data_IF_240339673614
#
_entry.id   IF_240339673614
#
_cell.length_a   1.000
_cell.length_b   1.000
_cell.length_c   1.000
_cell.angle_alpha   90.00
_cell.angle_beta   90.00
_cell.angle_gamma   90.00
#
_symmetry.space_group_name_H-M   'P 1'
#
loop_
_entity.id
_entity.type
_entity.pdbx_description
1 polymer ?
#
# COMPACT_ATOMS: atom_id res chain seq x y z
N UNK A 1 22.68 7.67 17.31
CA UNK A 1 21.74 7.79 16.65
C UNK A 1 22.56 8.72 15.40
N UNK A 2 22.16 8.62 14.04
CA UNK A 2 22.92 8.38 12.83
C UNK A 2 21.66 9.55 11.58
N UNK A 3 21.68 10.46 11.78
CA UNK A 3 20.55 11.12 11.16
C UNK A 3 20.97 11.39 9.41
N UNK A 4 20.61 11.26 8.77
CA UNK A 4 20.71 11.62 7.20
C UNK A 4 22.31 10.74 6.82
N UNK A 5 22.48 9.53 7.31
CA UNK A 5 23.58 8.14 6.90
C UNK A 5 22.77 7.36 6.36
N UNK A 6 23.02 6.65 5.42
CA UNK A 6 22.69 5.47 4.74
C UNK A 6 22.53 4.14 6.04
N UNK A 7 20.84 3.75 5.89
CA UNK A 7 20.54 2.13 6.84
C UNK A 7 21.65 1.47 5.92
N UNK A 8 22.40 1.02 6.89
CA UNK A 8 23.31 -0.45 6.16
C UNK A 8 22.55 -1.28 6.11
N UNK A 9 21.81 -2.27 7.04
CA UNK A 9 20.84 -2.95 6.73
C UNK A 9 19.65 -2.46 5.76
N UNK A 10 19.29 -1.40 5.54
CA UNK A 10 18.84 -1.27 3.89
C UNK A 10 19.60 -1.73 2.55
N UNK A 11 20.77 -0.62 3.28
CA UNK A 11 21.19 -1.19 1.74
C UNK A 11 21.89 -2.38 1.55
N UNK A 12 22.10 -3.67 2.66
CA UNK A 12 22.19 -4.91 2.54
C UNK A 12 20.81 -5.46 1.99
N UNK A 13 19.61 -5.11 2.41
CA UNK A 13 18.83 -5.77 1.93
C UNK A 13 18.55 -4.90 0.51
N UNK A 14 18.88 -4.38 0.21
CA UNK A 14 18.55 -3.70 -1.12
C UNK A 14 19.44 -3.95 -2.13
N UNK A 15 20.84 -4.24 -1.85
CA UNK A 15 21.55 -5.39 -2.77
C UNK A 15 21.51 -6.71 -2.42
N UNK A 16 20.88 -7.13 -2.01
CA UNK A 16 20.27 -8.90 -1.70
C UNK A 16 19.22 -9.24 -2.90
N UNK A 17 18.46 -7.94 -2.58
CA UNK A 17 16.81 -8.56 -3.60
C UNK A 17 17.44 -7.78 -4.66
N UNK A 18 18.54 -7.12 -5.24
CA UNK A 18 18.23 -6.63 -6.45
C UNK A 18 19.65 -7.43 -7.23
N UNK A 19 20.21 -8.54 -6.53
CA UNK A 19 20.92 -9.26 -6.85
C UNK A 19 20.68 -9.39 -8.94
N UNK A 20 19.97 -9.95 -9.12
CA UNK A 20 19.55 -10.04 -10.57
C UNK A 20 19.18 -9.31 -11.63
N UNK A 21 19.40 -7.61 -11.25
CA UNK A 21 18.87 -7.14 -12.14
C UNK A 21 19.90 -5.62 -12.15
N UNK A 22 20.82 -5.76 -11.16
CA UNK A 22 22.24 -4.59 -11.43
C UNK A 22 22.94 -4.91 -12.56
N UNK A 23 22.33 -3.48 -13.46
CA UNK A 23 23.44 -3.00 -14.39
C UNK A 23 24.74 -2.12 -12.93
N UNK A 24 25.91 -2.83 -13.59
CA UNK A 24 26.81 -1.54 -13.09
C UNK A 24 26.50 0.03 -13.43
N UNK A 25 26.07 0.10 -14.00
CA UNK A 25 25.64 1.25 -14.32
C UNK A 25 24.77 1.81 -13.76
N UNK A 26 23.65 1.30 -12.95
CA UNK A 26 22.66 1.19 -11.47
C UNK A 26 23.62 1.88 -10.28
N UNK A 27 24.61 0.85 -9.68
CA UNK A 27 25.18 0.83 -8.66
C UNK A 27 25.84 2.38 -8.91
N UNK A 28 26.51 2.71 -9.95
CA UNK A 28 27.07 4.41 -10.02
C UNK A 28 25.66 5.18 -10.33
N UNK A 29 25.46 5.09 -10.94
CA UNK A 29 23.95 6.09 -10.49
C UNK A 29 23.31 6.14 -8.65
N UNK A 30 23.30 5.28 -8.14
CA UNK A 30 22.88 4.62 -6.81
C UNK A 30 23.77 5.78 -6.27
N UNK A 31 25.23 5.52 -6.33
CA UNK A 31 26.27 6.14 -5.81
C UNK A 31 26.41 7.66 -5.94
N UNK A 32 25.88 8.22 -6.98
CA UNK A 32 26.03 9.80 -7.56
C UNK A 32 24.64 10.58 -7.19
N UNK A 33 23.48 9.74 -6.95
CA UNK A 33 22.29 9.92 -6.06
C UNK A 33 22.46 10.30 -4.97
N UNK A 34 23.53 9.73 -4.30
CA UNK A 34 24.41 10.35 -2.90
C UNK A 34 24.28 11.38 -3.10
N UNK A 35 23.55 12.66 -3.10
CA UNK A 35 23.61 14.21 -2.79
C UNK A 35 22.89 14.20 -1.25
N UNK A 36 23.92 14.84 -0.43
CA UNK A 36 23.24 14.90 0.92
C UNK A 36 22.06 15.12 1.26
N UNK A 37 21.61 14.57 1.79
CA UNK A 37 19.79 15.53 1.99
C UNK A 37 19.88 16.53 2.55
N UNK A 38 19.01 17.64 2.60
CA UNK A 38 19.80 18.96 2.84
C UNK A 38 19.67 19.07 4.83
N UNK A 39 19.37 18.08 5.35
CA UNK A 39 19.21 17.45 6.33
C UNK A 39 20.36 17.04 7.02
N UNK A 40 21.04 16.62 6.07
CA UNK A 40 22.15 15.39 6.24
C UNK A 40 23.38 16.27 6.80
N UNK A 41 23.18 18.06 6.80
CA UNK A 41 24.55 18.78 6.48
C UNK A 41 24.37 19.35 7.81
N UNK A 42 23.53 19.19 9.14
CA UNK A 42 23.26 19.57 9.78
C UNK A 42 23.64 19.02 11.20
N UNK A 43 24.64 20.09 11.66
CA UNK A 43 25.55 19.75 12.76
C UNK A 43 24.94 18.85 13.94
N UNK A 44 25.09 17.62 14.53
CA UNK A 44 23.84 16.91 15.38
C UNK A 44 23.49 17.86 16.62
N UNK A 45 24.12 18.62 16.85
CA UNK A 45 24.03 19.28 18.39
C UNK A 45 22.70 20.37 17.91
N UNK A 46 23.01 21.14 16.30
CA UNK A 46 21.32 21.96 16.30
C UNK A 46 20.44 20.82 16.30
N UNK A 47 20.75 19.96 14.90
CA UNK A 47 19.40 18.65 15.39
C UNK A 47 18.87 18.06 16.70
N UNK A 48 19.79 18.44 17.32
CA UNK A 48 19.43 17.94 19.07
C UNK A 48 18.41 18.60 19.42
N UNK A 49 18.78 20.02 19.20
CA UNK A 49 17.94 21.10 19.76
C UNK A 49 16.91 21.45 18.84
N UNK A 50 16.49 21.29 17.48
CA UNK A 50 15.29 21.38 17.13
C UNK A 50 14.75 20.04 17.43
N UNK A 51 14.92 18.56 17.43
CA UNK A 51 14.29 17.80 18.04
C UNK A 51 13.55 17.98 19.84
N UNK A 52 14.43 18.30 20.46
CA UNK A 52 14.35 18.50 21.79
C UNK A 52 13.37 19.91 21.94
N UNK A 53 13.53 20.84 21.50
CA UNK A 53 12.80 22.03 21.21
C UNK A 53 11.12 21.23 20.74
N UNK A 54 11.03 20.94 19.76
CA UNK A 54 9.75 20.56 19.74
C UNK A 54 9.38 19.15 20.02
N UNK A 55 9.50 18.42 20.95
CA UNK A 55 9.52 17.72 21.77
C UNK A 55 9.05 18.11 23.13
N UNK A 56 9.52 19.31 23.53
CA UNK A 56 8.94 20.48 24.50
C UNK A 56 7.83 20.72 24.54
N UNK A 57 7.99 21.64 22.98
CA UNK A 57 6.73 22.06 22.95
C UNK A 57 5.80 21.97 22.37
N UNK A 58 5.82 20.06 21.59
CA UNK A 58 4.68 19.31 21.66
C UNK A 58 4.39 18.00 22.69
N UNK A 59 4.75 18.59 23.82
CA UNK A 59 4.88 17.37 24.89
C UNK A 59 4.83 15.72 24.56
N UNK A 60 5.89 15.68 23.76
CA UNK A 60 6.17 14.21 23.48
C UNK A 60 7.19 13.82 23.99
N UNK A 61 7.26 12.67 24.57
CA UNK A 61 8.74 12.22 25.09
C UNK A 61 9.95 11.80 24.65
N UNK A 62 9.68 11.08 23.05
CA UNK A 62 10.43 10.53 21.78
C UNK A 62 9.53 10.77 20.76
N UNK A 63 10.39 11.78 20.32
CA UNK A 63 10.28 12.39 18.65
C UNK A 63 10.77 11.13 17.74
N UNK A 64 9.96 10.38 17.49
CA UNK A 64 10.03 9.23 16.34
C UNK A 64 10.82 10.06 14.98
N UNK A 65 12.07 9.72 15.21
CA UNK A 65 12.81 10.80 13.86
C UNK A 65 12.71 10.15 12.68
N UNK A 66 12.09 8.65 12.15
CA UNK A 66 11.75 8.08 11.28
C UNK A 66 10.71 8.12 10.81
N UNK A 67 9.89 9.05 10.68
CA UNK A 67 8.23 9.10 10.00
C UNK A 67 8.55 8.88 8.66
N UNK A 68 8.00 7.77 8.29
CA UNK A 68 7.47 6.79 7.21
C UNK A 68 9.23 6.42 6.21
N UNK A 69 9.31 5.12 7.06
CA UNK A 69 10.28 4.22 6.33
C UNK A 69 9.52 3.13 5.15
N UNK A 70 8.73 3.41 4.24
CA UNK A 70 8.29 2.69 3.38
C UNK A 70 9.40 1.81 3.28
N UNK A 71 10.09 1.87 2.41
CA UNK A 71 11.49 0.84 1.76
C UNK A 71 11.75 -0.27 2.64
N UNK A 72 11.72 0.15 3.96
CA UNK A 72 11.82 -0.77 5.14
C UNK A 72 10.47 -1.56 4.58
N UNK A 73 9.40 -1.28 4.96
CA UNK A 73 8.06 -1.92 5.05
C UNK A 73 7.87 -2.40 3.93
N UNK A 74 8.42 -1.87 2.99
CA UNK A 74 8.56 -2.93 1.57
C UNK A 74 8.74 -4.06 1.20
N UNK A 75 10.16 -4.76 2.01
CA UNK A 75 11.26 -5.19 2.08
C UNK A 75 10.59 -6.31 3.19
N UNK A 76 9.91 -6.02 4.35
CA UNK A 76 9.48 -6.40 5.52
C UNK A 76 8.07 -7.10 4.95
N UNK A 77 7.12 -6.67 4.46
CA UNK A 77 5.80 -7.61 3.62
C UNK A 77 6.58 -8.03 2.62
N UNK A 78 7.28 -8.45 2.29
CA UNK A 78 7.78 -9.21 0.70
C UNK A 78 7.44 -8.78 -0.34
N UNK A 79 7.69 -8.00 -0.16
CA UNK A 79 7.21 -6.85 -1.99
C UNK A 79 7.79 -7.17 -3.09
N UNK A 80 9.49 -6.97 -2.41
CA UNK A 80 10.38 -7.75 -3.89
C UNK A 80 9.63 -9.25 -4.38
N UNK A 81 9.31 -9.81 -3.13
CA UNK A 81 9.15 -11.38 -3.29
C UNK A 81 7.52 -11.84 -4.24
N UNK A 82 7.63 -12.85 -4.94
CA UNK A 82 6.19 -13.15 -5.62
C UNK A 82 5.32 -13.70 -4.38
N UNK A 83 3.92 -13.57 -5.08
CA UNK A 83 2.51 -13.85 -3.77
C UNK A 83 2.73 -14.82 -3.00
N UNK A 84 2.96 -15.33 -3.55
CA UNK A 84 3.42 -17.09 -3.08
C UNK A 84 4.12 -16.97 -1.91
N UNK A 85 5.14 -16.32 -2.05
CA UNK A 85 6.28 -16.52 -0.92
C UNK A 85 6.17 -15.17 0.70
N UNK A 86 4.82 -14.32 -0.25
CA UNK A 86 5.14 -13.00 1.13
C UNK A 86 4.42 -13.23 2.05
N UNK A 87 3.33 -14.21 2.24
CA UNK A 87 2.49 -14.85 3.62
C UNK A 87 3.93 -15.36 4.81
N UNK A 88 4.46 -16.02 3.79
CA UNK A 88 5.15 -16.80 4.63
C UNK A 88 6.60 -15.54 5.65
N UNK A 89 7.10 -15.17 4.47
CA UNK A 89 8.09 -13.56 4.96
C UNK A 89 7.28 -12.32 5.82
N UNK A 90 6.14 -12.19 5.70
CA UNK A 90 5.52 -11.26 6.30
C UNK A 90 5.68 -11.86 7.61
N UNK A 91 4.70 -13.71 8.22
CA UNK A 91 5.13 -13.91 9.21
C UNK A 91 6.37 -14.12 9.94
N UNK A 92 7.71 -14.43 8.90
CA UNK A 92 8.16 -14.00 9.62
C UNK A 92 8.95 -13.03 10.39
N UNK A 93 8.27 -11.79 9.69
CA UNK A 93 8.99 -10.85 9.90
C UNK A 93 8.03 -9.55 10.77
N UNK A 94 7.03 -10.73 11.59
CA UNK A 94 5.72 -10.01 11.89
C UNK A 94 6.14 -8.79 13.28
N UNK A 95 7.14 -9.02 13.92
CA UNK A 95 7.78 -8.69 15.18
C UNK A 95 8.41 -7.30 14.65
N UNK A 96 9.13 -6.78 13.62
CA UNK A 96 9.75 -6.35 13.19
C UNK A 96 8.78 -5.05 12.15
N UNK A 97 8.11 -5.77 11.58
CA UNK A 97 6.70 -4.65 11.48
C UNK A 97 5.84 -3.86 12.36
N UNK A 98 5.41 -4.87 13.63
CA UNK A 98 4.84 -4.40 14.65
C UNK A 98 5.60 -2.81 15.44
N UNK A 99 7.04 -3.26 15.66
CA UNK A 99 7.81 -2.28 15.86
C UNK A 99 7.83 -1.09 14.96
N UNK A 100 8.09 -1.24 13.54
CA UNK A 100 7.57 -0.47 12.58
C UNK A 100 6.71 0.55 13.06
N UNK A 101 5.38 -0.18 12.97
CA UNK A 101 4.27 0.61 13.20
C UNK A 101 3.87 0.96 14.29
N UNK A 102 4.52 0.51 15.82
CA UNK A 102 3.77 0.55 16.84
C UNK A 102 4.54 2.10 17.22
N UNK A 103 6.16 1.88 17.65
CA UNK A 103 7.04 2.61 18.26
C UNK A 103 7.82 3.30 17.25
N UNK A 104 7.98 2.92 16.03
CA UNK A 104 8.33 4.11 15.15
C UNK A 104 6.85 4.88 14.29
N UNK A 105 5.80 4.78 14.44
CA UNK A 105 4.92 5.12 13.89
C UNK A 105 4.84 5.46 12.74
N UNK A 106 5.05 4.24 11.86
CA UNK A 106 5.06 4.11 10.72
C UNK A 106 3.51 4.38 10.00
N UNK A 107 3.53 5.77 9.16
CA UNK A 107 2.23 5.67 8.68
C UNK A 107 2.47 6.12 6.53
N UNK A 108 1.90 5.52 6.03
CA UNK A 108 2.21 5.87 4.54
C UNK A 108 1.83 7.64 4.60
N UNK A 109 2.32 7.99 3.31
CA UNK A 109 1.79 9.58 2.94
C UNK A 109 0.67 9.28 2.68
N UNK A 110 -0.23 10.19 2.10
CA UNK A 110 -1.69 10.31 2.08
C UNK A 110 -2.10 10.07 0.25
N UNK A 111 -2.57 9.04 -0.06
CA UNK A 111 -2.82 9.02 -1.71
C UNK A 111 -3.07 10.38 -2.23
N UNK A 112 -2.41 10.09 -3.52
CA UNK A 112 -2.47 11.17 -4.11
C UNK A 112 -4.19 11.70 -4.80
N UNK A 113 -4.67 12.78 -4.59
CA UNK A 113 -5.66 13.04 -5.11
C UNK A 113 -6.02 12.50 -6.47
N UNK A 114 -7.12 11.87 -6.53
CA UNK A 114 -7.22 11.63 -8.08
C UNK A 114 -7.64 12.81 -9.11
N UNK A 115 -7.35 13.13 -10.50
CA UNK A 115 -7.90 14.05 -10.89
C UNK A 115 -9.18 13.99 -11.09
N UNK A 116 -9.79 14.36 -12.13
CA UNK A 116 -11.82 14.90 -11.40
C UNK A 116 -11.26 14.55 -13.16
N UNK A 117 -11.93 13.13 -13.84
CA UNK A 117 -12.73 12.68 -14.77
C UNK A 117 -12.27 13.59 -16.07
N UNK A 118 -13.04 14.84 -16.08
CA UNK A 118 -13.02 15.77 -16.99
C UNK A 118 -11.58 16.25 -17.96
N UNK A 119 -10.98 15.92 -17.46
CA UNK A 119 -9.17 16.37 -17.78
C UNK A 119 -8.58 15.34 -18.33
N UNK A 120 -9.05 14.96 -19.76
CA UNK A 120 -8.21 14.43 -20.71
C UNK A 120 -7.53 13.14 -20.42
N UNK A 121 -7.71 12.38 -21.63
CA UNK A 121 -6.59 10.96 -21.54
C UNK A 121 -5.27 11.25 -21.56
N UNK A 122 -4.98 11.29 -20.18
CA UNK A 122 -3.87 11.36 -19.48
C UNK A 122 -3.93 9.72 -19.16
N UNK A 123 -3.42 8.74 -19.41
CA UNK A 123 -2.63 7.22 -19.28
C UNK A 123 -1.76 8.05 -18.47
N UNK A 124 -2.00 7.05 -17.47
CA UNK A 124 -1.26 7.28 -16.21
C UNK A 124 0.39 6.89 -16.91
N UNK A 125 1.14 7.86 -17.40
CA UNK A 125 2.09 8.08 -18.14
C UNK A 125 2.82 7.21 -17.16
N UNK A 126 3.53 6.22 -17.72
CA UNK A 126 4.69 5.21 -16.97
C UNK A 126 5.91 6.15 -17.14
N UNK A 127 6.09 7.36 -16.61
CA UNK A 127 7.06 7.93 -16.28
C UNK A 127 7.79 7.55 -15.08
N UNK A 128 8.57 6.96 -14.67
CA UNK A 128 9.28 6.36 -13.40
C UNK A 128 9.21 7.97 -12.59
N UNK A 129 8.44 8.15 -11.83
CA UNK A 129 8.38 9.18 -10.46
C UNK A 129 9.61 8.79 -9.59
N UNK A 130 10.19 10.26 -9.37
CA UNK A 130 11.23 9.97 -8.57
C UNK A 130 10.22 9.28 -6.91
N UNK A 131 10.95 9.06 -6.76
CA UNK A 131 10.87 8.43 -4.78
C UNK A 131 11.84 9.24 -3.70
N UNK A 132 11.61 9.24 -2.89
CA UNK A 132 10.37 10.13 -2.44
C UNK A 132 9.74 11.25 -3.39
N UNK A 133 8.35 11.17 -3.48
CA UNK A 133 7.79 12.44 -3.96
C UNK A 133 7.74 13.56 -3.51
N UNK A 134 7.87 14.96 -4.04
CA UNK A 134 8.30 16.08 -3.83
C UNK A 134 7.13 17.01 -3.58
N UNK A 135 6.11 16.14 -3.37
CA UNK A 135 4.96 16.61 -2.81
C UNK A 135 4.08 16.37 -1.56
N UNK A 136 4.48 15.38 -1.20
CA UNK A 136 4.24 15.20 0.17
C UNK A 136 3.07 14.09 -0.02
N UNK A 137 2.70 13.31 -1.08
CA UNK A 137 1.60 12.09 -1.51
C UNK A 137 2.56 10.93 -1.52
N UNK A 138 2.14 9.89 -1.43
CA UNK A 138 2.08 8.61 -1.21
C UNK A 138 2.21 8.16 -2.99
N UNK A 139 2.68 7.76 -4.06
CA UNK A 139 2.48 7.53 -4.99
C UNK A 139 1.52 6.46 -5.12
N UNK A 140 0.32 6.67 -5.52
CA UNK A 140 -1.25 5.50 -5.91
C UNK A 140 -0.72 4.04 -6.14
N UNK A 141 -0.15 4.44 -7.36
CA UNK A 141 0.41 2.94 -8.20
C UNK A 141 1.03 1.87 -7.49
N UNK A 142 2.46 2.71 -6.87
CA UNK A 142 3.25 1.79 -6.47
C UNK A 142 3.62 1.30 -4.72
N UNK A 143 3.26 2.80 -4.43
CA UNK A 143 3.84 2.44 -2.67
C UNK A 143 2.68 1.97 -2.07
N UNK A 144 1.44 2.96 -2.35
CA UNK A 144 0.40 2.41 -1.70
C UNK A 144 -0.21 1.09 -1.90
N UNK A 145 0.09 0.25 -3.40
CA UNK A 145 -0.09 -1.03 -3.28
C UNK A 145 0.80 -1.81 -2.46
N UNK A 146 1.96 -1.78 -2.29
CA UNK A 146 2.56 -2.57 -1.10
C UNK A 146 2.22 -2.58 0.13
N UNK A 147 1.00 -1.73 0.94
CA UNK A 147 0.69 -1.22 1.62
C UNK A 147 -1.00 -2.48 1.41
N UNK A 148 -1.72 -2.18 0.68
CA UNK A 148 -3.01 -2.84 0.25
C UNK A 148 -2.25 -4.33 -0.42
N UNK A 149 -1.37 -4.64 -0.32
CA UNK A 149 -0.92 -6.58 -0.82
C UNK A 149 -0.82 -7.12 0.41
N UNK A 150 0.29 -6.18 1.56
CA UNK A 150 0.41 -6.31 2.97
C UNK A 150 -1.00 -6.72 4.06
N UNK A 151 -1.25 -5.97 3.55
CA UNK A 151 -3.20 -5.99 4.28
C UNK A 151 -3.80 -7.10 4.10
N UNK A 152 -3.81 -7.34 2.73
CA UNK A 152 -4.40 -8.75 1.99
C UNK A 152 -3.91 -9.91 2.18
N UNK A 153 -2.53 -9.68 2.64
CA UNK A 153 -2.50 -10.99 3.44
C UNK A 153 -2.43 -10.87 4.95
N UNK A 154 -1.93 -10.07 5.79
CA UNK A 154 -2.41 -9.74 7.19
C UNK A 154 -3.31 -8.78 7.65
N UNK A 155 -4.24 -9.22 7.40
CA UNK A 155 -5.10 -8.18 7.83
C UNK A 155 -5.19 -7.16 9.05
N UNK A 156 -4.65 -8.20 10.15
CA UNK A 156 -4.01 -7.94 11.74
C UNK A 156 -3.47 -6.32 11.42
N UNK A 157 -2.79 -6.15 10.54
CA UNK A 157 -1.75 -4.91 10.21
C UNK A 157 -2.84 -3.26 10.40
N UNK A 158 -4.07 -3.21 9.71
CA UNK A 158 -4.93 -2.71 9.90
C UNK A 158 -5.62 -2.19 11.61
N UNK A 159 -5.40 -3.23 12.84
CA UNK A 159 -5.60 -2.72 14.37
C UNK A 159 -3.97 -2.01 14.25
N UNK A 160 -3.29 -2.48 13.92
CA UNK A 160 -1.90 -1.69 14.45
C UNK A 160 -1.70 -0.31 14.01
N UNK A 161 -2.20 -0.08 13.02
CA UNK A 161 -2.22 1.77 12.06
C UNK A 161 -3.16 2.50 13.16
N UNK A 162 -4.39 1.65 13.60
CA UNK A 162 -5.37 2.53 14.39
C UNK A 162 -5.03 2.67 15.56
N UNK A 163 -4.38 1.47 15.98
CA UNK A 163 -4.21 1.71 18.11
C UNK A 163 -3.08 2.96 17.81
N UNK A 164 -2.40 3.16 16.89
CA UNK A 164 -1.06 4.07 16.48
C UNK A 164 -2.32 5.52 16.31
N UNK A 165 -3.45 5.72 15.71
CA UNK A 165 -4.17 6.71 15.45
C UNK A 165 -4.43 7.19 14.00
N UNK A 166 -4.25 5.96 13.59
CA UNK A 166 -4.10 6.21 11.79
C UNK A 166 -5.27 5.44 11.52
N UNK A 167 -6.08 6.01 11.91
CA UNK A 167 -7.92 5.63 11.31
C UNK A 167 -8.22 5.81 9.66
N UNK A 168 -7.44 6.39 9.18
CA UNK A 168 -7.95 6.94 7.25
C UNK A 168 -7.15 5.59 6.57
N UNK A 169 -6.52 4.71 7.27
CA UNK A 169 -5.74 3.53 6.52
C UNK A 169 -6.82 3.15 5.44
N UNK A 170 -7.91 2.24 6.21
CA UNK A 170 -9.24 2.06 5.07
C UNK A 170 -9.31 2.56 3.90
N UNK A 171 -9.79 3.91 4.67
CA UNK A 171 -9.93 5.08 3.46
C UNK A 171 -8.87 5.02 2.15
N UNK A 172 -7.68 5.40 2.59
CA UNK A 172 -6.56 5.44 1.86
C UNK A 172 -6.07 4.47 1.13
N UNK A 173 -5.96 3.19 1.46
CA UNK A 173 -5.98 1.77 0.77
C UNK A 173 -7.20 1.32 -0.09
N UNK A 174 -8.55 1.58 -0.34
CA UNK A 174 -9.68 1.00 -0.26
C UNK A 174 -9.80 0.73 -1.54
N UNK A 175 -9.66 1.18 -2.41
CA UNK A 175 -10.33 0.84 -3.67
C UNK A 175 -8.87 -0.11 -4.36
N UNK A 176 -7.55 0.32 -3.76
CA UNK A 176 -6.60 -0.94 -3.87
C UNK A 176 -6.86 -2.46 -3.18
N UNK A 177 -7.58 -2.15 -2.07
CA UNK A 177 -7.47 -3.49 -0.99
C UNK A 177 -8.55 -4.21 -1.98
N UNK A 178 -9.98 -3.39 -2.34
CA UNK A 178 -11.32 -4.42 -2.95
C UNK A 178 -11.02 -4.68 -4.13
N UNK A 179 -10.27 -4.25 -4.54
CA UNK A 179 -9.58 -4.78 -6.11
C UNK A 179 -8.62 -5.92 -6.06
N UNK A 180 -7.69 -5.98 -5.06
CA UNK A 180 -6.80 -6.66 -4.99
C UNK A 180 -7.21 -8.11 -4.08
N UNK A 181 -8.57 -8.21 -3.56
CA UNK A 181 -9.23 -9.00 -2.81
C UNK A 181 -10.01 -9.57 -3.98
N UNK A 182 -10.60 -9.27 -4.97
CA UNK A 182 -11.24 -9.90 -5.83
C UNK A 182 -10.47 -10.67 -7.42
N UNK A 183 -9.05 -9.69 -7.61
CA UNK A 183 -7.96 -10.27 -8.51
C UNK A 183 -7.26 -11.66 -7.82
N UNK A 184 -7.09 -11.86 -6.18
CA UNK A 184 -6.91 -12.63 -5.69
C UNK A 184 -7.75 -14.00 -5.97
N UNK A 185 -8.39 -13.85 -5.55
CA UNK A 185 -9.96 -14.51 -5.60
C UNK A 185 -10.52 -15.16 -7.18
N UNK A 186 -9.85 -13.81 -7.83
CA UNK A 186 -10.18 -14.63 -9.75
C UNK A 186 -8.91 -14.26 -10.33
N UNK A 187 -7.81 -14.92 -10.12
CA UNK A 187 -6.17 -14.33 -10.66
C UNK A 187 -6.53 -14.47 -12.88
N UNK A 188 -5.84 -13.83 -12.97
CA UNK A 188 -5.58 -13.72 -14.57
C UNK A 188 -5.13 -15.26 -15.21
N UNK A 189 -4.33 -15.73 -14.83
CA UNK A 189 -3.66 -16.93 -14.91
C UNK A 189 -3.93 -17.88 -13.30
N UNK A 190 -4.72 -18.44 -13.44
CA UNK A 190 -4.99 -19.38 -12.15
C UNK A 190 -4.13 -20.35 -12.16
N UNK A 191 -3.65 -20.99 -11.10
CA UNK A 191 -2.45 -21.93 -10.98
C UNK A 191 -3.52 -23.33 -10.82
N UNK A 192 -2.23 -24.63 -10.65
CA UNK A 192 -2.89 -25.89 -11.30
C UNK A 192 -4.36 -26.80 -9.93
N UNK A 193 -4.47 -25.68 -8.93
CA UNK A 193 -5.27 -26.18 -7.64
C UNK A 193 -6.10 -24.85 -7.29
N UNK A 194 -6.19 -24.33 -8.73
CA UNK A 194 -7.35 -23.18 -8.04
C UNK A 194 -9.02 -23.59 -8.50
N UNK A 195 -9.57 -23.07 -7.74
CA UNK A 195 -10.84 -23.58 -7.22
C UNK A 195 -11.98 -22.43 -7.36
N UNK A 196 -12.86 -22.09 -8.62
CA UNK A 196 -13.39 -20.90 -9.06
C UNK A 196 -14.19 -20.53 -7.80
N UNK A 197 -14.36 -19.53 -7.00
CA UNK A 197 -15.39 -18.99 -5.40
C UNK A 197 -16.48 -19.10 -6.12
N UNK A 198 -17.43 -19.48 -5.50
CA UNK A 198 -19.00 -18.83 -5.92
C UNK A 198 -19.56 -17.49 -5.04
N UNK A 199 -20.41 -17.18 -5.28
CA UNK A 199 -20.98 -15.80 -4.09
C UNK A 199 -20.92 -15.86 -3.03
N UNK A 200 -21.07 -16.56 -2.45
CA UNK A 200 -20.79 -16.93 -0.93
C UNK A 200 -19.40 -17.02 -0.35
N UNK A 201 -18.62 -17.32 -0.98
CA UNK A 201 -17.53 -17.39 -0.97
C UNK A 201 -16.83 -15.80 -1.01
N UNK A 202 -16.83 -15.43 -2.46
CA UNK A 202 -16.64 -13.75 -2.36
C UNK A 202 -17.02 -12.87 -1.33
N UNK A 203 -18.92 -13.25 -1.10
CA UNK A 203 -19.12 -12.49 -0.31
C UNK A 203 -18.33 -12.63 1.13
N UNK A 204 -18.30 -13.65 1.42
CA UNK A 204 -17.23 -13.83 2.76
C UNK A 204 -15.94 -12.95 2.73
N UNK A 205 -15.44 -13.11 2.21
CA UNK A 205 -14.23 -12.37 1.71
C UNK A 205 -14.35 -10.55 2.12
N UNK A 206 -15.13 -10.26 1.30
CA UNK A 206 -16.10 -8.36 0.89
C UNK A 206 -16.37 -8.52 2.56
N UNK A 207 -17.37 -9.22 3.08
CA UNK A 207 -17.94 -8.66 4.37
C UNK A 207 -16.76 -8.92 5.38
N UNK A 208 -15.92 -9.71 5.22
CA UNK A 208 -14.15 -9.48 6.20
C UNK A 208 -13.77 -8.38 6.02
N UNK A 209 -14.05 -8.15 5.07
CA UNK A 209 -13.11 -6.22 4.84
C UNK A 209 -13.82 -5.03 5.01
N UNK A 210 -15.16 -5.52 5.10
CA UNK A 210 -16.17 -4.45 5.41
C UNK A 210 -15.96 -4.11 7.39
N UNK A 211 -16.13 -5.47 7.73
CA UNK A 211 -16.00 -5.83 9.04
C UNK A 211 -14.47 -5.05 9.40
N UNK A 212 -13.63 -4.85 8.97
CA UNK A 212 -11.99 -4.28 9.04
C UNK A 212 -12.81 -2.74 9.00
N UNK A 213 -13.52 -1.96 8.20
CA UNK A 213 -13.19 -0.81 7.68
C UNK A 213 -13.43 -0.20 6.40
N UNK A 214 -13.23 -1.28 5.68
CA UNK A 214 -13.19 -1.17 4.04
C UNK A 214 -14.65 -0.68 3.80
N UNK A 215 -14.85 -0.19 2.36
CA UNK A 215 -16.02 0.37 2.07
C UNK A 215 -16.15 -0.16 0.08
N UNK A 216 -16.95 -0.98 -0.07
CA UNK A 216 -17.35 -1.40 -1.43
C UNK A 216 -18.43 -0.17 -1.83
N UNK A 217 -17.62 0.93 -2.27
CA UNK A 217 -18.31 2.43 -2.65
C UNK A 217 -18.91 1.82 -4.59
N UNK A 218 -19.51 2.68 -4.72
CA UNK A 218 -20.10 2.53 -6.41
C UNK A 218 -19.04 2.31 -7.28
N UNK A 219 -18.29 3.51 -6.96
CA UNK A 219 -16.96 3.88 -7.52
C UNK A 219 -16.20 2.44 -7.58
N UNK A 220 -15.21 2.21 -6.63
CA UNK A 220 -14.79 0.68 -6.29
C UNK A 220 -15.46 -0.48 -7.44
N UNK A 221 -16.80 -0.28 -7.11
CA UNK A 221 -17.77 -1.40 -7.57
C UNK A 221 -17.09 -1.30 -9.11
N UNK A 222 -17.37 -0.32 -10.09
CA UNK A 222 -17.07 0.55 -11.45
C UNK A 222 -15.83 0.06 -11.76
N UNK A 223 -15.03 0.69 -11.05
CA UNK A 223 -13.19 0.88 -11.30
C UNK A 223 -13.27 -1.10 -10.88
N UNK A 224 -13.42 -2.09 -10.11
CA UNK A 224 -13.90 -3.53 -10.61
C UNK A 224 -14.21 -3.94 -11.61
N UNK A 225 -15.42 -3.34 -12.15
CA UNK A 225 -15.89 -3.77 -13.41
C UNK A 225 -15.10 -3.49 -14.56
N UNK A 226 -14.91 -2.39 -14.92
CA UNK A 226 -13.59 -2.20 -15.43
C UNK A 226 -12.17 -2.91 -15.47
N UNK A 227 -11.57 -3.04 -14.12
CA UNK A 227 -10.62 -4.07 -14.05
C UNK A 227 -10.67 -5.77 -14.70
N UNK A 228 -12.06 -5.80 -14.16
CA UNK A 228 -12.06 -7.45 -15.07
C UNK A 228 -12.98 -7.52 -16.27
N UNK A 229 -13.36 -6.17 -17.08
CA UNK A 229 -13.66 -6.11 -18.34
C UNK A 229 -13.60 -7.14 -19.49
N UNK A 230 -12.93 -7.51 -19.67
CA UNK A 230 -12.30 -8.69 -20.43
C UNK A 230 -13.09 -10.14 -20.55
N UNK A 231 -13.02 -10.22 -19.01
CA UNK A 231 -13.46 -11.28 -18.19
C UNK A 231 -14.79 -10.84 -17.46
N UNK A 232 -15.92 -9.87 -17.83
CA UNK A 232 -17.03 -9.50 -17.42
C UNK A 232 -18.29 -11.15 -17.55
N UNK A 233 -18.07 -11.55 -18.79
CA UNK A 233 -18.94 -12.85 -19.53
C UNK A 233 -18.55 -14.10 -18.28
N UNK A 234 -16.93 -14.08 -17.95
CA UNK A 234 -16.89 -15.44 -17.36
C UNK A 234 -17.46 -15.25 -15.65
N UNK A 235 -16.53 -13.82 -15.13
CA UNK A 235 -16.97 -13.52 -13.68
C UNK A 235 -18.22 -12.58 -12.83
N UNK A 236 -18.64 -11.92 -14.26
CA UNK A 236 -19.70 -10.81 -13.83
C UNK A 236 -21.14 -11.28 -13.18
N UNK A 237 -21.74 -12.20 -13.73
CA UNK A 237 -22.29 -12.60 -12.82
C UNK A 237 -22.64 -13.04 -11.44
N UNK A 238 -21.20 -13.54 -11.10
CA UNK A 238 -21.23 -13.68 -9.63
C UNK A 238 -20.87 -12.60 -8.78
N UNK A 239 -19.99 -11.63 -9.23
CA UNK A 239 -19.94 -10.22 -8.58
C UNK A 239 -20.99 -9.36 -9.15
N UNK A 240 -22.08 -9.21 -9.45
CA UNK A 240 -23.33 -8.60 -9.41
C UNK A 240 -23.88 -9.23 -8.03
N UNK A 241 -24.15 -10.27 -8.50
CA UNK A 241 -24.81 -10.97 -7.22
C UNK A 241 -24.30 -10.81 -5.98
N UNK A 242 -23.20 -10.80 -6.01
CA UNK A 242 -22.67 -10.55 -4.48
C UNK A 242 -22.64 -8.95 -4.12
N UNK A 243 -22.26 -8.37 -5.11
CA UNK A 243 -22.42 -6.99 -4.83
C UNK A 243 -23.89 -6.28 -4.75
N UNK A 244 -25.06 -7.31 -5.51
CA UNK A 244 -26.05 -6.61 -4.88
C UNK A 244 -26.63 -7.12 -3.44
N UNK A 245 -26.40 -8.40 -3.04
CA UNK A 245 -26.13 -9.27 -2.07
C UNK A 245 -25.91 -8.13 -0.84
N UNK A 246 -24.60 -7.62 -0.50
CA UNK A 246 -23.76 -6.99 0.44
C UNK A 246 -24.42 -5.35 -0.04
N UNK A 247 -25.19 -4.70 -0.57
CA UNK A 247 -25.59 -3.58 -1.22
C UNK A 247 -27.16 -3.30 -0.49
N UNK A 248 -27.88 -4.53 -0.63
CA UNK A 248 -28.91 -5.03 -0.35
C UNK A 248 -29.53 -4.26 -1.33
N UNK A 249 -29.48 -4.29 -2.62
CA UNK A 249 -30.55 -3.43 -3.86
C UNK A 249 -30.41 -4.85 -4.51
N UNK A 250 -31.35 -3.62 -5.78
CA UNK A 250 -31.35 -4.79 -6.69
C UNK A 250 -30.45 -4.25 -7.82
N UNK A 251 -29.88 -5.44 -8.46
CA UNK A 251 -29.18 -5.28 -10.05
C UNK A 251 -29.63 -4.08 -10.59
N UNK A 252 -30.93 -3.44 -10.72
CA UNK A 252 -31.29 -2.26 -11.63
C UNK A 252 -30.42 -1.09 -10.88
N UNK A 253 -30.87 -0.89 -9.86
CA UNK A 253 -30.32 0.13 -8.77
C UNK A 253 -29.25 -0.02 -8.84
N UNK A 254 -28.26 -1.08 -8.56
CA UNK A 254 -26.52 -1.05 -8.70
C UNK A 254 -26.23 -0.74 -9.69
N UNK A 255 -27.05 -1.17 -11.33
CA UNK A 255 -26.08 -0.74 -12.26
C UNK A 255 -26.46 1.25 -12.74
N UNK A 256 -27.81 1.54 -12.48
CA UNK A 256 -27.75 3.17 -12.42
C UNK A 256 -27.26 3.16 -11.45
N UNK A 257 -26.81 3.50 -10.23
CA UNK A 257 -25.70 4.07 -9.25
C UNK A 257 -24.05 4.10 -10.01
N UNK A 258 -23.88 3.01 -10.75
CA UNK A 258 -22.21 2.89 -11.17
C UNK A 258 -22.03 3.73 -12.51
N UNK A 259 -23.38 3.67 -13.57
CA UNK A 259 -23.28 3.67 -14.76
C UNK A 259 -23.50 6.01 -14.73
N UNK A 260 -23.81 6.40 -13.55
CA UNK A 260 -24.29 7.45 -13.71
C UNK A 260 -22.76 8.10 -12.81
#
# INVERSE_FOLDING_TARGET
MHFGRYDKKLIELNIAHNVGKIDPDRIRNFKEKIKSPWASNLPISVFTYLITEASNQLNIKELAPKGNDMELFHFLSAGPHVISEAPAILSKNKVQIEELIREMKFIPFPPRPKPKRSDSHHLSTNVPEEYPPKDGYENSSRQLYVIARAILICKDLVVLWKEVGYYQICSDVNDLVMQGALLILFPPMPSCGYVRPNVNRVNERLEELIELGFDLTYNVIGDIMQLFENRLSDVGGIFLESFVKIKGITVKELLEKILI
#
